data_IF_319249964936
#
_entry.id   IF_319249964936
#
_cell.length_a   1.000
_cell.length_b   1.000
_cell.length_c   1.000
_cell.angle_alpha   90.00
_cell.angle_beta   90.00
_cell.angle_gamma   90.00
#
_symmetry.space_group_name_H-M   'P 1'
#
loop_
_entity.id
_entity.type
_entity.pdbx_description
1 polymer ?
#
# COMPACT_ATOMS: atom_id res chain seq x y z
N UNK A 1 8.79 -29.61 -26.83
CA UNK A 1 7.45 -29.02 -26.30
C UNK A 1 7.23 -28.76 -25.17
N UNK A 2 6.44 -28.49 -24.32
CA UNK A 2 5.99 -27.76 -22.99
C UNK A 2 4.59 -29.17 -22.80
N UNK A 3 4.82 -30.05 -21.61
CA UNK A 3 3.34 -30.78 -20.88
C UNK A 3 2.53 -30.19 -21.65
N UNK A 4 1.09 -30.60 -21.99
CA UNK A 4 -0.45 -30.15 -22.03
C UNK A 4 -0.50 -29.24 -20.51
N UNK A 5 -0.22 -30.66 -19.87
CA UNK A 5 -0.50 -29.65 -18.01
C UNK A 5 0.23 -28.46 -17.81
N UNK A 6 1.83 -28.39 -18.31
CA UNK A 6 2.35 -26.90 -17.81
C UNK A 6 1.37 -25.94 -18.64
N UNK A 7 1.11 -26.25 -19.63
CA UNK A 7 -0.09 -24.78 -20.07
C UNK A 7 -0.93 -24.83 -19.85
N UNK A 8 -1.76 -25.56 -19.57
CA UNK A 8 -3.16 -25.57 -18.24
C UNK A 8 -3.23 -25.09 -17.43
N UNK A 9 -1.97 -24.91 -16.51
CA UNK A 9 -1.49 -24.59 -15.12
C UNK A 9 -1.08 -22.84 -15.25
N UNK A 10 -0.51 -22.72 -16.56
CA UNK A 10 0.03 -21.38 -17.02
C UNK A 10 -0.81 -20.49 -17.04
N UNK A 11 -2.12 -21.13 -18.22
CA UNK A 11 -3.66 -20.16 -18.45
C UNK A 11 -4.41 -20.29 -17.27
N UNK A 12 -4.30 -21.04 -16.15
CA UNK A 12 -5.01 -20.86 -14.76
C UNK A 12 -4.53 -19.89 -13.97
N UNK A 13 -3.06 -20.13 -14.04
CA UNK A 13 -2.35 -19.16 -13.22
C UNK A 13 -2.50 -17.30 -13.98
N UNK A 14 -2.82 -17.17 -15.30
CA UNK A 14 -3.21 -15.83 -15.82
C UNK A 14 -4.27 -15.82 -15.45
N UNK A 15 -5.06 -16.35 -15.75
CA UNK A 15 -7.05 -16.31 -15.33
C UNK A 15 -6.78 -15.51 -13.81
N UNK A 16 -6.39 -16.68 -12.52
CA UNK A 16 -6.22 -15.93 -11.56
C UNK A 16 -5.57 -15.10 -11.33
N UNK A 17 -4.30 -14.28 -11.83
CA UNK A 17 -4.29 -13.24 -12.24
C UNK A 17 -5.26 -11.80 -12.48
N UNK A 18 -5.86 -12.12 -13.49
CA UNK A 18 -7.14 -11.44 -13.89
C UNK A 18 -7.99 -10.73 -12.86
N UNK A 19 -7.90 -12.18 -12.63
CA UNK A 19 -9.25 -12.17 -10.68
C UNK A 19 -9.10 -11.29 -10.16
N UNK A 20 -7.52 -11.13 -9.63
CA UNK A 20 -7.00 -10.84 -8.47
C UNK A 20 -7.17 -9.05 -9.20
N UNK A 21 -6.32 -9.06 -10.01
CA UNK A 21 -6.57 -7.53 -10.36
C UNK A 21 -7.93 -6.82 -10.62
N UNK A 22 -8.84 -7.64 -11.06
CA UNK A 22 -9.85 -6.96 -11.02
C UNK A 22 -10.66 -6.54 -9.31
N UNK A 23 -10.55 -7.64 -8.53
CA UNK A 23 -10.80 -7.88 -6.96
C UNK A 23 -10.34 -6.42 -6.19
N UNK A 24 -8.96 -6.09 -6.99
CA UNK A 24 -8.06 -5.27 -6.42
C UNK A 24 -8.42 -3.44 -6.72
N UNK A 25 -9.38 -3.58 -7.95
CA UNK A 25 -9.58 -2.55 -8.45
C UNK A 25 -10.87 -2.04 -7.72
N UNK A 26 -11.80 -3.17 -7.75
CA UNK A 26 -13.31 -3.17 -7.00
C UNK A 26 -13.00 -2.84 -5.49
N UNK A 27 -11.90 -3.30 -4.36
CA UNK A 27 -11.49 -2.81 -3.34
C UNK A 27 -10.89 -1.43 -3.07
N UNK A 28 -10.34 -1.28 -4.21
CA UNK A 28 -9.63 0.26 -4.32
C UNK A 28 -11.29 0.94 -4.14
N UNK A 29 -12.25 0.75 -5.09
CA UNK A 29 -13.10 1.60 -4.90
C UNK A 29 -13.99 1.80 -4.15
N UNK A 30 -14.22 0.54 -3.30
CA UNK A 30 -14.86 0.79 -1.81
C UNK A 30 -14.22 1.19 -1.26
N UNK A 31 -13.02 1.15 -0.82
CA UNK A 31 -11.91 1.81 0.03
C UNK A 31 -12.07 3.20 -0.21
N UNK A 32 -11.98 3.84 -1.83
CA UNK A 32 -12.54 5.33 -1.73
C UNK A 32 -13.63 5.99 -0.98
N UNK A 33 -14.73 5.10 -1.32
CA UNK A 33 -16.27 5.59 -0.85
C UNK A 33 -15.96 5.45 0.62
N UNK A 34 -15.58 4.38 1.32
CA UNK A 34 -15.60 4.05 2.99
C UNK A 34 -15.26 4.94 3.74
N UNK A 35 -13.87 5.67 3.16
CA UNK A 35 -12.75 6.08 3.91
C UNK A 35 -13.63 7.84 3.89
N UNK A 36 -14.76 8.29 3.25
CA UNK A 36 -15.46 9.10 3.64
C UNK A 36 -16.56 9.52 3.96
N UNK A 37 -16.86 8.34 4.72
CA UNK A 37 -17.90 7.98 5.41
C UNK A 37 -17.60 7.89 7.07
N UNK A 38 -15.87 7.01 7.31
CA UNK A 38 -16.22 6.68 8.41
C UNK A 38 -15.29 7.75 8.81
N UNK A 39 -15.02 7.81 10.06
CA UNK A 39 -14.25 8.55 10.89
C UNK A 39 -13.39 8.21 11.35
N UNK A 40 -12.39 9.25 11.98
CA UNK A 40 -10.89 8.66 11.66
C UNK A 40 -10.82 7.26 13.63
N UNK A 41 -10.14 6.65 13.70
CA UNK A 41 -10.15 5.89 14.75
C UNK A 41 -10.84 5.01 15.13
N UNK A 42 -12.03 4.92 13.86
CA UNK A 42 -13.68 4.17 13.78
C UNK A 42 -13.47 2.46 13.37
N UNK A 43 -13.86 1.72 14.01
CA UNK A 43 -13.28 0.55 14.13
C UNK A 43 -15.06 -0.13 13.13
N UNK A 44 -14.69 -1.19 12.56
CA UNK A 44 -16.01 -2.04 12.38
C UNK A 44 -15.51 -3.26 12.39
N UNK A 45 -16.14 -3.85 13.08
CA UNK A 45 -16.10 -5.39 13.17
C UNK A 45 -16.99 -6.10 12.52
N UNK A 46 -16.57 -7.46 11.58
CA UNK A 46 -17.65 -8.43 10.77
C UNK A 46 -17.71 -9.99 11.09
N UNK A 47 -16.71 -10.01 12.19
CA UNK A 47 -16.60 -11.68 13.02
C UNK A 47 -16.00 -12.13 12.22
N UNK A 48 -15.35 -12.15 10.80
CA UNK A 48 -14.37 -12.86 10.10
C UNK A 48 -13.57 -12.05 9.73
N UNK A 49 -13.44 -10.24 10.20
CA UNK A 49 -12.41 -9.53 10.06
C UNK A 49 -13.28 -8.03 10.67
N UNK A 50 -11.90 -7.30 10.73
CA UNK A 50 -11.92 -5.93 10.83
C UNK A 50 -12.10 -4.25 9.77
N UNK A 51 -12.38 -4.20 9.53
CA UNK A 51 -12.05 -2.17 9.10
C UNK A 51 -11.77 -1.87 9.70
N UNK A 52 -10.66 -0.72 10.02
CA UNK A 52 -10.15 0.04 10.62
C UNK A 52 -10.11 1.62 9.83
N UNK A 53 -10.51 2.65 10.14
CA UNK A 53 -10.09 4.29 9.28
C UNK A 53 -9.20 4.69 10.91
N UNK A 54 -7.92 4.73 9.84
CA UNK A 54 -6.91 5.63 10.59
C UNK A 54 -6.18 6.95 10.07
N UNK A 55 -6.06 7.51 10.36
CA UNK A 55 -5.19 8.84 10.02
C UNK A 55 -3.99 8.17 9.47
N UNK A 56 -3.70 7.94 7.97
CA UNK A 56 -2.04 7.92 8.31
C UNK A 56 -1.32 8.68 8.55
N UNK A 57 0.02 8.33 9.26
CA UNK A 57 0.89 9.04 10.21
C UNK A 57 1.10 9.25 8.76
N UNK A 58 1.82 10.49 8.23
CA UNK A 58 2.82 10.86 7.36
C UNK A 58 4.59 10.41 7.69
N UNK A 59 4.98 9.75 6.96
CA UNK A 59 6.25 9.15 6.97
C UNK A 59 6.81 10.74 8.24
N UNK A 60 7.22 10.35 9.49
CA UNK A 60 7.54 10.86 10.45
C UNK A 60 8.88 11.95 9.56
N UNK A 61 9.31 12.96 9.47
CA UNK A 61 10.01 14.02 8.97
C UNK A 61 11.17 13.42 9.90
N UNK A 62 12.06 12.58 9.24
CA UNK A 62 13.49 11.87 9.57
C UNK A 62 13.65 13.55 10.61
N UNK A 63 14.45 13.10 11.88
CA UNK A 63 15.48 13.98 12.52
C UNK A 63 16.30 13.53 12.56
N UNK A 64 17.18 13.42 11.58
CA UNK A 64 18.74 14.02 10.88
C UNK A 64 18.42 14.13 9.56
N UNK A 65 17.10 14.57 8.82
CA UNK A 65 17.24 14.46 7.08
C UNK A 65 18.03 15.09 6.63
N UNK A 66 19.08 15.88 7.43
CA UNK A 66 19.69 16.90 7.10
C UNK A 66 20.97 16.02 7.01
N UNK A 67 21.54 15.12 7.80
CA UNK A 67 22.39 14.62 8.10
C UNK A 67 22.36 13.53 7.06
N UNK A 68 21.40 12.73 6.95
CA UNK A 68 21.06 11.55 6.24
C UNK A 68 21.20 11.70 4.71
N UNK A 69 20.55 13.27 4.37
CA UNK A 69 21.06 13.42 2.61
C UNK A 69 22.06 14.42 2.15
N UNK A 70 22.82 14.98 3.40
CA UNK A 70 24.11 15.15 3.40
C UNK A 70 25.08 13.81 2.86
N UNK A 71 24.85 13.01 4.16
CA UNK A 71 25.46 11.35 3.41
C UNK A 71 25.18 10.98 2.41
N UNK A 72 23.97 10.87 1.69
CA UNK A 72 23.54 10.63 0.57
C UNK A 72 24.21 10.98 -0.68
N UNK A 73 23.94 12.75 -0.62
CA UNK A 73 24.93 13.40 -1.19
C UNK A 73 26.07 13.33 -1.41
N UNK A 74 27.14 13.04 -0.28
CA UNK A 74 28.59 12.99 -0.80
C UNK A 74 28.55 11.25 -1.03
N UNK A 75 27.96 10.27 -0.78
CA UNK A 75 28.04 8.87 -1.07
C UNK A 75 27.79 8.41 -2.60
N UNK A 76 26.38 9.03 -2.74
CA UNK A 76 25.71 8.29 -4.01
C UNK A 76 25.19 9.33 -5.32
N UNK A 77 25.51 11.04 -5.00
CA UNK A 77 25.57 11.69 -5.08
C UNK A 77 24.05 12.79 -5.60
N UNK A 78 24.06 14.32 -5.98
CA UNK A 78 23.18 15.15 -5.75
C UNK A 78 21.85 14.68 -5.84
N UNK A 79 21.62 14.00 -6.89
CA UNK A 79 20.41 13.98 -8.01
C UNK A 79 19.49 12.19 -6.94
N UNK A 80 20.45 11.59 -6.65
CA UNK A 80 19.93 10.80 -5.98
C UNK A 80 19.64 11.03 -4.42
N UNK A 81 20.10 11.76 -3.54
CA UNK A 81 19.83 12.38 -2.38
C UNK A 81 18.52 13.35 -2.76
N UNK A 82 18.20 14.03 -3.70
CA UNK A 82 17.27 14.88 -4.01
C UNK A 82 15.56 14.19 -4.60
N UNK A 83 16.22 12.50 -5.06
CA UNK A 83 15.15 11.34 -5.43
C UNK A 83 14.78 10.91 -4.18
N UNK A 84 15.80 10.44 -3.07
CA UNK A 84 15.50 9.70 -2.21
C UNK A 84 14.52 11.15 -1.17
N UNK A 85 14.81 12.33 -1.17
CA UNK A 85 13.79 13.49 -0.83
C UNK A 85 12.72 13.73 -0.78
N UNK A 86 12.64 13.92 -2.15
CA UNK A 86 11.30 13.98 -2.76
C UNK A 86 10.42 12.49 -2.15
N UNK A 87 10.69 11.33 -2.17
CA UNK A 87 10.41 10.04 -2.14
C UNK A 87 9.65 10.18 -1.02
N UNK A 88 10.07 10.76 0.27
CA UNK A 88 9.97 10.38 1.68
C UNK A 88 9.52 12.00 2.06
N UNK A 89 9.17 12.88 1.21
CA UNK A 89 8.82 14.93 1.69
C UNK A 89 7.65 15.07 0.92
N UNK A 90 7.10 14.12 0.29
CA UNK A 90 5.76 14.47 -0.85
C UNK A 90 5.01 14.50 0.83
N UNK A 91 5.11 15.55 1.67
CA UNK A 91 3.64 15.65 2.58
C UNK A 91 2.63 16.21 1.50
N UNK A 92 1.76 14.37 1.91
CA UNK A 92 0.71 14.52 0.91
C UNK A 92 -0.16 14.69 2.82
N UNK A 93 -1.20 15.95 2.47
CA UNK A 93 -2.01 15.97 3.79
C UNK A 93 -2.37 14.81 3.95
N UNK A 94 -2.23 14.39 5.63
CA UNK A 94 -2.45 13.42 6.22
C UNK A 94 -3.87 13.06 5.40
N UNK A 95 -3.58 11.57 5.19
CA UNK A 95 -5.07 11.13 4.55
C UNK A 95 -5.53 10.38 5.19
N UNK A 96 -7.16 10.32 5.39
CA UNK A 96 -7.32 8.75 6.00
C UNK A 96 -7.22 8.05 4.91
N UNK A 97 -7.20 6.77 5.88
CA UNK A 97 -6.90 5.41 4.93
C UNK A 97 -7.37 3.97 5.81
N UNK A 98 -8.03 3.41 5.09
CA UNK A 98 -8.39 2.16 5.89
C UNK A 98 -7.50 0.89 5.56
N UNK A 99 -7.60 0.35 6.44
CA UNK A 99 -6.61 -0.61 7.06
C UNK A 99 -7.92 -1.85 7.08
N UNK A 100 -7.88 -2.95 6.31
CA UNK A 100 -8.52 -4.34 6.40
C UNK A 100 -7.92 -5.62 6.69
N UNK A 101 -8.13 -6.16 8.17
CA UNK A 101 -7.91 -7.28 9.02
C UNK A 101 -8.23 -8.32 9.21
N UNK A 102 -8.36 -9.09 7.93
CA UNK A 102 -8.73 -10.56 7.76
C UNK A 102 -8.45 -11.27 9.04
N UNK A 103 -9.42 -11.93 9.84
CA UNK A 103 -9.35 -13.05 10.58
C UNK A 103 -8.50 -14.57 10.44
N UNK A 104 -7.51 -14.33 10.13
CA UNK A 104 -6.85 -15.39 10.18
C UNK A 104 -7.71 -17.21 10.31
N UNK A 105 -8.53 -17.86 9.00
CA UNK A 105 -8.49 -18.90 9.10
C UNK A 105 -7.59 -20.11 9.94
N UNK A 106 -7.98 -20.61 11.03
CA UNK A 106 -7.10 -21.67 11.72
C UNK A 106 -6.90 -23.13 11.13
#
# INVERSE_FOLDING_TARGET
>A
MKSLAILELGETLLENQKMINQLQEENTAIKKILVKHLVVDQELDFGDGKIECRQHADSLSFVPRKEVLSYIRLKYGKDIARDVDNRCTKITKAKKTLYIKARKTR
#
